data_IF_508765181434
#
_entry.id   IF_508765181434
#
_cell.length_a   1.000
_cell.length_b   1.000
_cell.length_c   1.000
_cell.angle_alpha   90.00
_cell.angle_beta   90.00
_cell.angle_gamma   90.00
#
_symmetry.space_group_name_H-M   'P 1'
#
loop_
_entity.id
_entity.type
_entity.pdbx_description
1 polymer ?
#
# COMPACT_ATOMS: atom_id res chain seq x y z
N UNK A 1 5.99 16.56 8.93
CA UNK A 1 5.28 16.00 9.82
C UNK A 1 4.76 14.74 9.32
N UNK A 2 4.87 13.50 10.01
CA UNK A 2 4.14 12.73 9.56
C UNK A 2 3.13 12.57 9.61
N UNK A 3 2.52 12.20 8.27
CA UNK A 3 1.30 11.55 7.31
C UNK A 3 0.66 10.34 8.83
N UNK A 4 -0.57 10.92 8.87
CA UNK A 4 -1.55 10.06 10.08
C UNK A 4 -1.76 8.81 9.52
N UNK A 5 -2.44 7.86 10.04
CA UNK A 5 -2.72 6.47 9.35
C UNK A 5 -3.81 6.83 8.74
N UNK A 6 -4.78 7.95 9.29
CA UNK A 6 -5.83 7.80 8.01
C UNK A 6 -5.53 8.67 6.55
N UNK A 7 -4.48 9.30 6.84
CA UNK A 7 -3.67 9.69 5.50
C UNK A 7 -3.38 8.64 4.75
N UNK A 8 -2.56 8.04 5.51
CA UNK A 8 -1.72 6.77 4.69
C UNK A 8 -3.08 5.79 3.82
N UNK A 9 -4.34 5.65 4.71
CA UNK A 9 -5.19 4.99 4.26
C UNK A 9 -5.95 5.30 3.47
N UNK A 10 -6.41 6.78 3.32
CA UNK A 10 -7.11 7.57 2.09
C UNK A 10 -6.39 7.19 0.92
N UNK A 11 -4.70 7.36 1.27
CA UNK A 11 -4.24 7.33 -0.31
C UNK A 11 -4.07 6.43 -0.84
N UNK A 12 -4.07 4.78 0.03
CA UNK A 12 -3.90 3.55 -0.39
C UNK A 12 -5.47 3.38 -0.49
N UNK A 13 -6.45 3.33 -0.42
CA UNK A 13 -7.60 3.47 -1.04
C UNK A 13 -7.91 3.85 -2.01
N UNK A 14 -7.94 5.26 -2.15
CA UNK A 14 -7.71 5.87 -3.45
C UNK A 14 -7.13 5.16 -4.64
N UNK A 15 -5.77 5.31 -3.99
CA UNK A 15 -4.78 4.24 -5.76
C UNK A 15 -5.72 3.22 -5.81
N UNK A 16 -6.33 2.22 -4.75
CA UNK A 16 -6.83 0.86 -5.16
C UNK A 16 -8.15 1.15 -6.04
N UNK A 17 -8.69 2.17 -5.75
CA UNK A 17 -10.25 2.30 -6.58
C UNK A 17 -9.97 3.09 -7.74
N UNK A 18 -8.76 3.54 -8.08
CA UNK A 18 -8.74 4.00 -9.19
C UNK A 18 -7.87 3.33 -10.42
N UNK A 19 -7.18 2.05 -9.44
CA UNK A 19 -6.83 1.17 -10.72
C UNK A 19 -7.50 0.14 -10.73
N UNK A 20 -8.98 -0.08 -9.62
CA UNK A 20 -9.96 -0.84 -10.20
C UNK A 20 -9.72 -2.47 -9.55
N UNK A 21 -10.60 -3.20 -9.58
CA UNK A 21 -10.27 -4.82 -9.49
C UNK A 21 -9.41 -5.74 -10.52
N UNK A 22 -8.96 -6.14 -10.16
CA UNK A 22 -8.01 -6.69 -10.78
C UNK A 22 -6.16 -6.03 -11.24
N UNK A 23 -6.28 -5.51 -10.84
CA UNK A 23 -5.09 -4.08 -10.95
C UNK A 23 -4.33 -4.17 -9.77
N UNK A 24 -3.04 -3.81 -9.76
CA UNK A 24 -1.92 -3.47 -8.23
C UNK A 24 -1.16 -2.14 -8.69
N UNK A 25 -1.06 -1.69 -7.21
CA UNK A 25 -0.26 -0.60 -7.73
C UNK A 25 1.43 -0.99 -6.50
N UNK A 26 1.86 0.01 -6.29
CA UNK A 26 3.06 -0.49 -4.91
C UNK A 26 3.06 0.07 -4.23
N UNK A 27 3.04 -0.19 -3.15
CA UNK A 27 3.23 1.02 -1.92
C UNK A 27 3.86 1.97 -1.84
N UNK A 28 4.92 2.24 -2.60
CA UNK A 28 5.84 3.34 -2.66
C UNK A 28 4.67 4.45 -3.54
N UNK A 29 3.48 4.35 -4.63
CA UNK A 29 2.79 5.03 -4.66
C UNK A 29 1.92 5.88 -4.17
N UNK A 30 1.67 5.10 -3.07
CA UNK A 30 0.63 5.83 -1.58
C UNK A 30 2.04 6.84 -0.92
N UNK A 31 3.06 6.05 -1.05
CA UNK A 31 4.12 7.02 0.25
C UNK A 31 4.62 7.91 -0.58
N UNK A 32 4.82 7.97 -1.91
CA UNK A 32 5.50 9.20 -2.59
C UNK A 32 4.36 10.45 -2.74
N UNK A 33 2.89 9.70 -2.99
CA UNK A 33 1.85 10.55 -2.53
C UNK A 33 1.43 11.33 -1.41
N UNK A 34 2.19 11.31 -0.27
CA UNK A 34 2.34 12.00 0.87
C UNK A 34 3.29 12.60 1.33
N UNK A 35 4.90 12.13 0.45
CA UNK A 35 5.69 13.17 1.21
C UNK A 35 6.63 12.62 -0.02
N UNK A 36 8.07 14.08 -0.50
CA UNK A 36 8.68 14.02 -1.13
C UNK A 36 9.87 13.04 -0.88
N UNK A 37 10.26 12.98 0.48
CA UNK A 37 10.94 11.97 1.41
C UNK A 37 10.18 10.80 2.04
N UNK A 38 10.07 10.24 1.00
CA UNK A 38 9.11 8.71 1.23
C UNK A 38 9.27 7.52 1.54
N UNK A 39 10.70 7.16 1.67
CA UNK A 39 10.77 5.72 2.08
C UNK A 39 11.14 5.53 3.26
N UNK A 40 11.17 6.76 4.46
CA UNK A 40 10.69 6.41 5.62
C UNK A 40 9.47 5.91 6.15
N UNK A 41 8.59 6.25 4.91
CA UNK A 41 7.25 6.11 5.10
C UNK A 41 6.58 4.75 5.10
N UNK A 42 7.41 3.92 4.37
CA UNK A 42 7.46 2.13 3.85
C UNK A 42 7.03 1.39 5.05
N UNK A 43 7.92 1.42 5.94
CA UNK A 43 7.32 0.44 6.90
C UNK A 43 5.57 0.92 7.36
N UNK A 44 5.50 2.40 7.41
CA UNK A 44 3.95 2.83 8.24
C UNK A 44 3.09 2.60 7.08
N UNK A 45 3.62 2.71 5.79
CA UNK A 45 2.24 1.97 4.40
C UNK A 45 2.16 0.59 4.69
N UNK A 46 2.89 0.02 4.79
CA UNK A 46 2.97 -1.36 4.85
C UNK A 46 2.30 -2.21 5.84
N UNK A 47 2.18 -1.53 7.13
CA UNK A 47 1.64 -1.57 8.13
C UNK A 47 0.04 -1.50 8.65
N UNK A 48 -0.14 -0.16 7.56
CA UNK A 48 -1.55 0.52 7.50
C UNK A 48 -2.28 -0.76 6.33
N UNK A 49 -1.78 -0.69 5.34
CA UNK A 49 -2.28 -1.66 4.48
C UNK A 49 -2.63 -3.00 4.79
N UNK A 50 -1.82 -3.47 6.02
CA UNK A 50 -2.41 -4.73 6.64
C UNK A 50 -3.75 -4.60 7.37
N UNK A 51 -3.96 -3.55 7.40
CA UNK A 51 -4.82 -3.12 8.18
C UNK A 51 -6.35 -3.17 7.27
N UNK A 52 -6.32 -2.65 6.13
CA UNK A 52 -7.23 -2.37 5.60
C UNK A 52 -7.91 -3.62 4.58
N UNK A 53 -9.17 -3.61 3.94
CA UNK A 53 -9.44 -4.64 2.91
C UNK A 53 -8.53 -4.65 2.02
N UNK A 54 -7.22 -4.58 1.80
CA UNK A 54 -6.47 -4.54 0.33
C UNK A 54 -5.60 -5.78 -0.21
N UNK A 55 -5.81 -6.72 -1.06
CA UNK A 55 -5.25 -8.13 -1.25
C UNK A 55 -3.58 -7.40 -1.41
N UNK A 56 -2.43 -7.96 -1.05
CA UNK A 56 -1.20 -8.05 -1.17
C UNK A 56 -0.39 -8.88 -1.87
N UNK A 57 0.69 -8.99 -2.58
CA UNK A 57 0.72 -10.02 -3.64
C UNK A 57 2.20 -9.75 -3.71
N UNK A 58 3.30 -10.45 -4.10
CA UNK A 58 4.44 -10.63 -4.33
C UNK A 58 4.33 -11.90 -5.20
N UNK A 59 5.43 -11.96 -6.46
CA UNK A 59 5.49 -12.62 -7.45
C UNK A 59 4.02 -13.54 -8.03
N UNK A 60 2.98 -12.73 -7.98
CA UNK A 60 1.49 -13.72 -7.70
C UNK A 60 0.93 -14.06 -7.00
N UNK A 61 1.74 -14.53 -5.57
CA UNK A 61 0.95 -15.03 -4.75
C UNK A 61 1.04 -14.10 -3.60
N UNK A 62 -0.54 -14.74 -2.91
CA UNK A 62 -0.86 -13.70 -1.89
C UNK A 62 0.39 -13.90 -0.42
N UNK A 63 0.58 -12.19 0.06
CA UNK A 63 1.67 -12.33 1.06
C UNK A 63 1.12 -11.12 2.09
N UNK A 64 1.48 -11.31 2.71
CA UNK A 64 1.44 -10.68 4.68
C UNK A 64 2.28 -9.59 3.98
N UNK A 65 1.53 -7.95 3.96
CA UNK A 65 2.51 -6.84 3.32
C UNK A 65 3.39 -6.38 4.67
N UNK A 66 3.27 -6.90 5.62
CA UNK A 66 4.02 -6.70 7.00
C UNK A 66 5.32 -6.94 6.67
N UNK A 67 5.27 -8.21 6.71
CA UNK A 67 6.42 -9.07 6.65
C UNK A 67 7.07 -9.98 5.59
N UNK A 68 7.12 -9.67 4.45
CA UNK A 68 7.12 -9.76 3.20
C UNK A 68 8.21 -9.04 3.08
N UNK A 69 9.20 -9.67 2.52
CA UNK A 69 10.46 -8.85 2.24
C UNK A 69 10.57 -8.85 0.57
N UNK A 70 11.22 -7.39 0.26
CA UNK A 70 11.62 -7.43 -1.57
C UNK A 70 9.68 -6.50 -1.24
N UNK A 71 10.05 -6.07 -2.63
CA UNK A 71 8.49 -5.65 -3.63
C UNK A 71 7.09 -6.48 -3.79
N UNK A 72 6.35 -5.94 -2.93
CA UNK A 72 4.80 -6.32 -2.88
C UNK A 72 3.91 -5.35 -4.00
N UNK A 73 3.15 -5.72 -4.25
CA UNK A 73 2.04 -5.37 -4.76
C UNK A 73 0.57 -4.96 -4.11
N UNK A 74 -0.12 -4.41 -4.28
CA UNK A 74 -0.98 -3.96 -2.97
C UNK A 74 -2.63 -3.78 -4.67
N UNK A 75 -3.85 -4.23 -4.22
CA UNK A 75 -4.71 -3.75 -4.90
C UNK A 75 -6.29 -4.25 -4.19
N UNK A 76 -7.47 -3.94 -4.94
CA UNK A 76 -8.85 -4.34 -4.19
C UNK A 76 -9.03 -6.02 -4.33
N UNK A 77 -9.31 -6.39 -3.23
CA UNK A 77 -9.71 -7.93 -3.31
C UNK A 77 -10.96 -8.21 -4.42
N UNK A 78 -10.74 -9.38 -5.12
CA UNK A 78 -11.55 -9.43 -6.33
C UNK A 78 -11.84 -11.08 -6.62
#
# INVERSE_FOLDING_TARGET
MTPSDKDIADALLDLAHQRGVGKTFCPSEAARRLSDDWRPLMPEVRRVAAQLDLAATQKGAPVDPVTAKGPIRLGLPG
#
